data_IF_116266885869
#
_entry.id   IF_116266885869
#
_cell.length_a   1.000
_cell.length_b   1.000
_cell.length_c   1.000
_cell.angle_alpha   90.00
_cell.angle_beta   90.00
_cell.angle_gamma   90.00
#
_symmetry.space_group_name_H-M   'P 1'
#
loop_
_entity.id
_entity.type
_entity.pdbx_description
1 polymer ?
#
# COMPACT_ATOMS: atom_id res chain seq x y z
N UNK A 1 -12.67 0.45 -27.19
CA UNK A 1 -11.32 0.07 -26.46
C UNK A 1 -10.39 0.68 -26.95
N UNK A 2 -9.54 1.48 -26.03
CA UNK A 2 -8.32 2.40 -26.71
C UNK A 2 -7.34 1.13 -26.69
N UNK A 3 -6.18 1.51 -27.76
CA UNK A 3 -5.19 1.02 -27.87
C UNK A 3 -4.31 1.05 -26.05
N UNK A 4 -3.97 -0.40 -25.57
CA UNK A 4 -2.44 -0.22 -24.74
C UNK A 4 -1.58 0.76 -25.37
N UNK A 5 -1.10 2.32 -24.84
CA UNK A 5 -0.08 2.50 -25.44
C UNK A 5 1.52 1.99 -25.22
N UNK A 6 2.20 1.74 -26.44
CA UNK A 6 3.73 0.82 -26.40
C UNK A 6 4.56 2.20 -25.12
N UNK A 7 5.48 1.58 -24.04
CA UNK A 7 5.77 2.69 -23.43
C UNK A 7 6.89 3.38 -24.14
N UNK A 8 6.66 4.68 -23.08
CA UNK A 8 7.51 6.21 -24.19
C UNK A 8 9.08 5.71 -23.94
N UNK A 9 9.69 4.81 -23.37
CA UNK A 9 10.90 4.79 -22.66
C UNK A 9 11.51 3.39 -23.25
N UNK A 10 11.47 2.82 -24.74
CA UNK A 10 12.11 1.43 -24.84
C UNK A 10 13.31 2.46 -25.73
N UNK A 11 14.77 1.55 -25.62
CA UNK A 11 15.91 2.43 -26.30
C UNK A 11 16.42 3.43 -25.74
N UNK A 12 16.07 3.85 -24.17
CA UNK A 12 16.92 4.55 -23.60
C UNK A 12 17.60 3.92 -22.57
N UNK A 13 18.75 4.67 -21.71
CA UNK A 13 19.11 3.59 -20.61
C UNK A 13 18.45 4.34 -19.56
N UNK A 14 18.17 3.12 -18.68
CA UNK A 14 17.76 3.40 -17.46
C UNK A 14 18.31 4.50 -16.65
N UNK A 15 17.91 5.46 -15.54
CA UNK A 15 18.74 5.49 -14.65
C UNK A 15 17.82 5.92 -13.27
N UNK A 16 19.00 5.29 -12.20
CA UNK A 16 18.47 4.95 -10.91
C UNK A 16 19.11 6.09 -10.01
N UNK A 17 17.91 6.73 -9.64
CA UNK A 17 18.87 7.96 -8.21
C UNK A 17 18.67 6.88 -7.13
N UNK A 18 19.65 6.74 -6.62
CA UNK A 18 20.02 6.47 -5.01
C UNK A 18 20.14 7.44 -4.12
N UNK A 19 19.56 7.21 -3.06
CA UNK A 19 19.98 8.06 -1.83
C UNK A 19 19.92 6.96 -0.44
N UNK A 20 20.76 7.97 0.24
CA UNK A 20 20.67 7.25 1.63
C UNK A 20 19.83 8.00 2.73
N UNK A 21 19.14 7.68 3.65
CA UNK A 21 18.18 7.89 4.80
C UNK A 21 19.14 7.58 5.77
N UNK A 22 18.62 8.68 6.76
CA UNK A 22 19.09 8.75 8.46
C UNK A 22 17.96 8.32 9.13
N UNK A 23 18.25 6.87 9.81
CA UNK A 23 17.10 6.54 10.67
C UNK A 23 16.91 6.98 11.52
N UNK A 24 17.90 7.95 12.34
CA UNK A 24 17.90 8.51 13.41
C UNK A 24 16.54 9.99 13.10
N UNK A 25 16.56 10.38 12.32
CA UNK A 25 15.68 11.19 11.89
C UNK A 25 14.24 10.56 12.22
N UNK A 26 13.91 9.29 12.17
CA UNK A 26 12.53 8.57 12.55
C UNK A 26 12.13 9.42 14.05
N UNK A 27 13.05 9.43 14.77
CA UNK A 27 12.78 9.81 15.98
C UNK A 27 12.11 10.92 16.47
N UNK A 28 12.26 11.98 15.26
CA UNK A 28 11.39 13.37 14.75
C UNK A 28 10.03 13.35 14.18
N UNK A 29 9.81 12.37 13.87
CA UNK A 29 8.81 12.61 13.04
C UNK A 29 7.36 11.23 13.45
N UNK A 30 6.56 11.63 13.17
CA UNK A 30 5.14 10.70 13.39
C UNK A 30 5.44 9.65 12.48
N UNK A 31 6.19 8.54 13.10
CA UNK A 31 5.76 6.82 12.21
C UNK A 31 5.01 6.25 12.81
N UNK A 32 4.64 5.51 11.92
CA UNK A 32 3.25 4.47 12.03
C UNK A 32 4.21 3.42 11.32
N UNK A 33 4.34 2.06 12.20
CA UNK A 33 5.03 1.18 11.73
C UNK A 33 3.46 0.00 11.81
N UNK A 34 3.65 -0.96 10.92
CA UNK A 34 2.93 -1.76 11.15
C UNK A 34 3.89 -3.13 11.05
N UNK A 35 3.85 -3.97 11.55
CA UNK A 35 5.02 -5.10 11.72
C UNK A 35 4.49 -6.65 11.34
N UNK A 36 2.83 -6.90 10.96
CA UNK A 36 2.18 -7.52 10.08
C UNK A 36 1.56 -7.02 9.03
N UNK A 37 0.71 -8.37 8.67
CA UNK A 37 -0.83 -7.93 7.92
C UNK A 37 -2.11 -7.97 9.06
N UNK A 38 -1.98 -6.77 9.84
CA UNK A 38 -2.72 -7.00 10.97
C UNK A 38 -4.12 -6.40 10.77
N UNK A 39 -5.55 -6.50 11.32
CA UNK A 39 -6.59 -5.70 10.98
C UNK A 39 -6.53 -4.34 11.51
N UNK A 40 -5.26 -3.65 11.98
CA UNK A 40 -5.22 -2.42 12.14
C UNK A 40 -4.65 -1.95 11.05
N UNK A 41 -3.79 -2.93 10.14
CA UNK A 41 -3.23 -2.51 8.59
C UNK A 41 -3.95 -2.25 8.01
N UNK A 42 -5.31 -3.59 7.87
CA UNK A 42 -6.21 -3.12 6.79
C UNK A 42 -7.44 -2.36 7.02
N UNK A 43 -7.66 -1.84 8.26
CA UNK A 43 -8.69 -0.88 8.25
C UNK A 43 -7.66 0.25 8.05
N UNK A 44 -6.16 0.74 8.17
CA UNK A 44 -5.60 2.19 7.69
C UNK A 44 -5.38 2.38 5.83
N UNK A 45 -5.04 0.58 5.59
CA UNK A 45 -5.32 0.90 3.55
C UNK A 45 -6.80 1.61 3.56
N UNK A 46 -7.89 0.75 3.97
CA UNK A 46 -8.87 1.11 3.76
C UNK A 46 -9.80 2.52 4.00
N UNK A 47 -9.23 3.16 4.94
CA UNK A 47 -9.05 4.57 5.23
C UNK A 47 -8.09 5.42 4.29
N UNK A 48 -7.07 4.74 3.77
CA UNK A 48 -6.65 5.91 2.89
C UNK A 48 -7.04 5.41 1.19
N UNK A 49 -7.78 4.41 0.58
CA UNK A 49 -8.64 4.11 -0.18
C UNK A 49 -9.79 5.00 -0.27
N UNK A 50 -10.79 4.97 0.76
CA UNK A 50 -11.88 5.55 0.85
C UNK A 50 -11.49 7.11 0.93
N UNK A 51 -10.45 8.30 0.42
CA UNK A 51 -10.16 8.63 0.76
C UNK A 51 -10.43 9.67 2.78
N UNK A 52 -10.55 9.12 3.15
CA UNK A 52 -11.12 9.21 4.64
C UNK A 52 -9.53 9.10 5.63
N UNK A 53 -8.45 9.35 4.97
CA UNK A 53 -7.47 9.20 5.86
C UNK A 53 -7.40 11.14 6.15
N UNK A 54 -7.24 10.82 7.51
CA UNK A 54 -7.04 12.17 7.91
C UNK A 54 -5.83 12.30 8.86
N UNK A 55 -5.01 11.33 8.75
CA UNK A 55 -3.86 10.87 10.00
C UNK A 55 -3.02 12.15 9.35
N UNK A 56 -2.08 12.60 10.09
CA UNK A 56 -0.90 13.52 10.02
C UNK A 56 0.44 12.53 9.88
N UNK A 57 1.03 11.30 9.66
CA UNK A 57 1.90 10.55 9.98
C UNK A 57 2.71 11.31 9.06
N UNK A 58 3.91 11.36 8.88
CA UNK A 58 5.23 11.81 8.27
C UNK A 58 5.80 10.17 7.45
N UNK A 59 5.35 9.08 7.91
CA UNK A 59 6.70 7.99 7.67
C UNK A 59 5.30 6.67 7.97
N UNK A 60 4.85 5.75 7.11
CA UNK A 60 4.31 4.70 6.87
C UNK A 60 5.24 3.28 6.78
N UNK A 61 5.13 2.94 8.09
CA UNK A 61 6.44 1.46 7.63
C UNK A 61 5.36 0.17 7.39
N UNK A 62 5.23 -0.98 6.55
CA UNK A 62 4.47 -1.87 6.51
C UNK A 62 4.85 -2.82 5.36
N UNK A 63 3.75 -3.64 5.40
CA UNK A 63 3.20 -4.09 4.06
C UNK A 63 2.39 -3.49 3.09
N UNK A 64 3.31 -3.95 1.39
CA UNK A 64 2.09 -2.49 0.62
C UNK A 64 1.53 -4.03 -0.18
N UNK A 65 0.12 -2.98 0.25
CA UNK A 65 -0.98 -3.00 -0.35
C UNK A 65 -0.74 -3.50 -1.96
N UNK A 66 -0.11 -4.47 -2.57
CA UNK A 66 0.12 -4.83 -3.88
C UNK A 66 -1.18 -5.54 -4.74
N UNK A 67 -0.65 -6.02 -5.82
CA UNK A 67 -1.78 -6.14 -6.56
C UNK A 67 -3.15 -7.39 -6.56
N UNK A 68 -2.22 -8.18 -5.47
CA UNK A 68 -2.98 -9.35 -5.21
C UNK A 68 -4.13 -8.24 -3.67
N UNK A 69 -3.41 -7.98 -2.79
CA UNK A 69 -4.18 -7.75 -1.66
C UNK A 69 -5.31 -6.74 -2.18
N UNK A 70 -4.80 -5.69 -3.42
CA UNK A 70 -5.94 -4.77 -3.57
C UNK A 70 -7.63 -5.35 -4.27
N UNK A 71 -6.71 -6.59 -4.88
CA UNK A 71 -8.42 -7.20 -5.34
C UNK A 71 -9.32 -8.01 -4.13
N UNK A 72 -8.53 -8.63 -3.29
CA UNK A 72 -9.35 -8.94 -2.20
C UNK A 72 -9.93 -7.81 -1.20
N UNK A 73 -9.87 -6.62 -1.31
CA UNK A 73 -9.60 -5.55 -0.81
C UNK A 73 -10.98 -4.53 -1.86
N UNK A 74 -10.65 -4.84 -2.91
CA UNK A 74 -12.31 -4.20 -3.90
C UNK A 74 -13.03 -5.17 -3.72
N UNK A 75 -13.19 -6.84 -3.61
CA UNK A 75 -14.52 -7.68 -3.06
C UNK A 75 -14.60 -7.17 -1.41
N UNK A 76 -14.25 -6.79 -0.48
CA UNK A 76 -14.83 -6.73 0.37
C UNK A 76 -15.67 -4.95 0.38
N UNK A 77 -15.29 -3.97 -0.62
CA UNK A 77 -15.59 -2.69 -0.57
C UNK A 77 -17.05 -3.36 -1.33
N UNK A 78 -17.10 -4.07 -2.31
CA UNK A 78 -17.77 -4.48 -3.02
C UNK A 78 -19.36 -5.56 -2.07
N UNK A 79 -18.84 -5.26 -0.61
CA UNK A 79 -19.53 -6.55 0.06
C UNK A 79 -19.94 -7.84 -0.32
N UNK A 80 -18.65 -8.22 -1.44
CA UNK A 80 -18.57 -9.82 -1.49
C UNK A 80 -18.28 -10.68 -0.85
N UNK A 81 -17.18 -10.61 0.15
CA UNK A 81 -16.62 -11.04 1.15
C UNK A 81 -16.51 -10.36 2.40
N UNK A 82 -16.69 -10.76 3.69
CA UNK A 82 -16.17 -10.37 4.96
C UNK A 82 -14.93 -9.79 5.29
N UNK A 83 -14.97 -9.36 6.05
CA UNK A 83 -13.65 -8.88 6.84
C UNK A 83 -12.68 -10.07 7.62
N UNK A 84 -12.79 -10.97 7.40
CA UNK A 84 -12.63 -12.67 8.18
C UNK A 84 -12.20 -13.57 7.50
N UNK A 85 -12.96 -13.19 6.16
CA UNK A 85 -12.44 -14.09 4.65
C UNK A 85 -11.20 -13.60 4.04
N UNK A 86 -11.12 -12.10 4.10
CA UNK A 86 -10.19 -11.29 3.62
C UNK A 86 -8.46 -11.38 4.30
N UNK A 87 -8.99 -11.38 5.74
CA UNK A 87 -8.17 -11.69 6.34
C UNK A 87 -7.40 -13.07 6.08
N UNK A 88 -7.99 -13.81 5.97
CA UNK A 88 -8.11 -15.47 5.78
C UNK A 88 -6.87 -15.98 4.52
N UNK A 89 -7.39 -14.94 3.41
CA UNK A 89 -6.57 -14.73 2.68
C UNK A 89 -5.23 -14.46 2.23
N UNK A 90 -4.99 -13.00 2.89
CA UNK A 90 -3.96 -12.65 3.34
C UNK A 90 -2.93 -13.48 4.27
N UNK A 91 -3.10 -14.55 4.44
CA UNK A 91 -2.19 -15.71 5.55
C UNK A 91 -1.90 -16.55 4.44
N UNK A 92 -1.93 -16.50 3.53
CA UNK A 92 -1.69 -17.97 2.17
C UNK A 92 -0.75 -17.24 1.69
#
# INVERSE_FOLDING_TARGET
>A
MAPISKSKRRGKNGVVSRYDFDEAACKKLKVLNFDSYSEKWLDFILKCRTGNDTTDYDIVIGGVANDKVFNTVELYFDHLIDKEELISKERE
#
